data_IF_608896185171
#
_entry.id   IF_608896185171
#
_cell.length_a   1.000
_cell.length_b   1.000
_cell.length_c   1.000
_cell.angle_alpha   90.00
_cell.angle_beta   90.00
_cell.angle_gamma   90.00
#
_symmetry.space_group_name_H-M   'P 1'
#
loop_
_entity.id
_entity.type
_entity.pdbx_description
1 polymer ?
#
# COMPACT_ATOMS: atom_id res chain seq x y z
N UNK A 1 -15.06 4.23 4.90
CA UNK A 1 -13.97 3.98 5.82
C UNK A 1 -13.00 3.26 4.50
N UNK A 2 -12.20 3.59 3.83
CA UNK A 2 -11.51 3.26 2.69
C UNK A 2 -10.36 1.99 2.65
N UNK A 3 -11.52 1.00 2.75
CA UNK A 3 -10.79 -0.69 2.89
C UNK A 3 -10.17 -0.77 1.60
N UNK A 4 -8.38 0.04 1.43
CA UNK A 4 -8.14 -0.40 0.65
C UNK A 4 -6.77 -1.55 1.14
N UNK A 5 -6.22 -2.66 0.61
CA UNK A 5 -5.50 -3.76 1.15
C UNK A 5 -4.13 -3.11 2.09
N UNK A 6 -4.45 -3.40 3.66
CA UNK A 6 -3.28 -3.48 4.18
C UNK A 6 -1.69 -3.99 3.34
N UNK A 7 -0.79 -3.07 3.64
CA UNK A 7 0.66 -3.92 2.68
C UNK A 7 0.95 -4.77 3.57
N UNK A 8 0.70 -6.26 2.56
CA UNK A 8 0.93 -7.36 3.40
C UNK A 8 2.42 -7.69 4.36
N UNK A 9 3.68 -6.82 3.79
CA UNK A 9 4.77 -7.01 4.23
C UNK A 9 4.88 -6.23 5.89
N UNK A 10 4.37 -4.86 5.94
CA UNK A 10 3.90 -4.17 6.95
C UNK A 10 2.88 -4.07 7.77
N UNK A 11 1.95 -4.69 7.13
CA UNK A 11 0.49 -4.29 7.55
C UNK A 11 0.10 -3.26 7.56
N UNK A 12 0.37 -1.92 6.94
CA UNK A 12 0.19 -0.68 6.66
C UNK A 12 -1.17 -0.29 6.38
N UNK A 13 -2.18 0.43 6.36
CA UNK A 13 -3.32 0.93 6.01
C UNK A 13 -3.00 1.87 4.78
N UNK A 14 -2.05 1.83 4.61
CA UNK A 14 -1.55 3.20 3.65
C UNK A 14 -1.03 3.02 2.59
N UNK A 15 -1.37 2.16 1.60
CA UNK A 15 -0.79 1.98 -0.06
C UNK A 15 -1.37 3.24 -1.13
N UNK A 16 -0.72 3.44 -1.93
CA UNK A 16 -1.37 4.41 -3.27
C UNK A 16 -0.76 3.84 -4.73
N UNK A 17 -1.42 4.25 -5.16
CA UNK A 17 -1.03 3.75 -6.55
C UNK A 17 -0.12 4.53 -7.39
N UNK A 18 0.85 4.58 -7.69
CA UNK A 18 2.03 4.73 -9.00
C UNK A 18 1.40 3.93 -10.31
N UNK A 19 1.14 4.61 -11.06
CA UNK A 19 1.27 4.19 -12.23
C UNK A 19 0.22 3.05 -12.68
N UNK A 20 -0.41 2.48 -12.22
CA UNK A 20 -1.00 1.45 -11.68
C UNK A 20 -0.51 -0.09 -10.81
N UNK A 21 0.40 0.47 -10.32
CA UNK A 21 1.23 -0.42 -9.19
C UNK A 21 0.68 0.18 -7.78
N UNK A 22 0.98 -1.19 -6.76
CA UNK A 22 0.60 -0.39 -5.41
C UNK A 22 1.58 -0.28 -4.63
N UNK A 23 2.14 0.80 -4.11
CA UNK A 23 3.37 1.26 -3.90
C UNK A 23 2.74 1.39 -2.10
N UNK A 24 3.21 0.80 -1.46
CA UNK A 24 3.55 1.01 0.17
C UNK A 24 4.46 2.50 0.30
N UNK A 25 4.47 2.93 1.31
CA UNK A 25 5.23 4.49 1.08
C UNK A 25 5.93 4.05 2.53
N UNK A 26 5.49 3.09 3.35
CA UNK A 26 6.15 2.98 4.21
C UNK A 26 7.61 1.28 4.65
N UNK A 27 7.20 0.68 3.67
CA UNK A 27 7.92 -0.37 3.38
C UNK A 27 9.04 -0.09 1.54
N UNK A 28 8.47 0.21 0.77
CA UNK A 28 8.67 0.26 -0.73
C UNK A 28 7.90 -0.84 -1.45
N UNK A 29 7.15 -1.55 -0.92
CA UNK A 29 6.40 -3.02 -1.58
C UNK A 29 5.34 -2.03 -2.75
N UNK A 30 6.29 -2.45 -3.96
CA UNK A 30 5.31 -2.46 -4.86
C UNK A 30 4.66 -3.59 -5.12
#
# INVERSE_FOLDING_TARGET
MSNFPCCPKCNSAYTYEDGGQYVCPECGHE
#
